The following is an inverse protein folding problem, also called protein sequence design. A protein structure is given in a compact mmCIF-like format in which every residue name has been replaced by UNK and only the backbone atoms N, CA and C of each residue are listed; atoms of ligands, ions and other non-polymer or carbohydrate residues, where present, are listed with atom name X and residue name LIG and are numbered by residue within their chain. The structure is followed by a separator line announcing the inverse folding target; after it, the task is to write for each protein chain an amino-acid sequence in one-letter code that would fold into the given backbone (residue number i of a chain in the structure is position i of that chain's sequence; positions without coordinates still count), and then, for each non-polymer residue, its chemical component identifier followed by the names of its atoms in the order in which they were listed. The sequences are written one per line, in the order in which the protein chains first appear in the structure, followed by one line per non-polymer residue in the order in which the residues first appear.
data_IF_138027948601
#
_entry.id   IF_138027948601
#
_cell.length_a   1.000
_cell.length_b   1.000
_cell.length_c   1.000
_cell.angle_alpha   90.00
_cell.angle_beta   90.00
_cell.angle_gamma   90.00
#
_symmetry.space_group_name_H-M   'P 1'
#
loop_
_entity.id
_entity.type
_entity.pdbx_description
1 polymer ?
#
# COMPACT_ATOMS: atom_id res chain seq x y z
N UNK A 1 -1.26 14.92 -16.58
CA UNK A 1 -1.80 14.18 -16.04
C UNK A 1 -2.67 14.58 -15.40
N UNK A 2 -4.32 14.71 -16.13
CA UNK A 2 -5.21 15.43 -15.22
C UNK A 2 -6.16 14.63 -14.18
N UNK A 3 -5.56 12.87 -13.95
CA UNK A 3 -6.46 12.41 -13.33
C UNK A 3 -7.50 12.11 -13.59
N UNK A 4 -8.47 12.07 -15.02
CA UNK A 4 -9.49 12.03 -15.38
C UNK A 4 -9.81 10.10 -15.80
N UNK A 5 -8.87 9.70 -15.86
CA UNK A 5 -9.29 8.43 -16.60
C UNK A 5 -8.69 7.30 -15.19
N UNK A 6 -9.08 6.77 -14.52
CA UNK A 6 -8.74 5.39 -13.79
C UNK A 6 -9.39 4.41 -14.10
N UNK A 7 -8.56 3.28 -13.86
CA UNK A 7 -9.39 1.92 -14.18
C UNK A 7 -9.93 1.42 -12.67
N UNK A 8 -11.08 0.34 -13.07
CA UNK A 8 -11.64 0.34 -12.05
C UNK A 8 -10.63 -0.77 -11.12
N UNK A 9 -10.93 -1.12 -9.80
CA UNK A 9 -9.87 -1.89 -8.77
C UNK A 9 -9.85 -3.19 -9.03
N UNK A 10 -8.92 -3.77 -9.02
CA UNK A 10 -8.43 -5.37 -8.99
C UNK A 10 -8.51 -5.77 -7.31
N UNK A 11 -9.71 -6.73 -7.31
CA UNK A 11 -10.20 -7.18 -5.99
C UNK A 11 -9.40 -8.56 -6.15
N UNK A 12 -9.22 -8.88 -4.87
CA UNK A 12 -8.37 -10.51 -4.23
C UNK A 12 -9.36 -10.97 -3.02
N UNK A 13 -9.68 -12.07 -3.27
CA UNK A 13 -10.38 -12.61 -2.15
C UNK A 13 -9.87 -14.34 -1.88
N UNK A 14 -10.32 -14.59 -0.81
CA UNK A 14 -10.28 -16.19 0.04
C UNK A 14 -11.51 -17.21 -0.04
N UNK A 15 -12.42 -16.30 -0.58
CA UNK A 15 -13.77 -17.49 -0.91
C UNK A 15 -13.86 -17.88 -1.81
N UNK A 16 -13.78 -19.06 -2.69
CA UNK A 16 -13.38 -19.71 -4.06
C UNK A 16 -14.89 -19.82 -4.71
N UNK A 17 -16.17 -19.26 -3.81
CA UNK A 17 -17.28 -19.42 -4.64
C UNK A 17 -18.57 -18.55 -4.32
N UNK A 18 -18.28 -17.52 -3.66
CA UNK A 18 -19.14 -16.78 -3.12
C UNK A 18 -19.34 -15.64 -4.54
N UNK A 19 -18.68 -15.17 -5.65
CA UNK A 19 -19.71 -14.38 -6.68
C UNK A 19 -19.59 -15.17 -8.25
N UNK A 20 -19.71 -16.56 -8.11
CA UNK A 20 -20.44 -17.23 -9.50
C UNK A 20 -21.32 -16.38 -9.96
N UNK A 21 -20.98 -16.21 -11.10
CA UNK A 21 -22.63 -15.75 -12.05
C UNK A 21 -22.64 -14.44 -12.16
N UNK A 22 -22.43 -13.56 -10.94
CA UNK A 22 -22.81 -11.91 -10.86
C UNK A 22 -22.06 -11.12 -11.34
N UNK A 23 -22.21 -10.78 -12.71
CA UNK A 23 -21.99 -9.23 -13.26
C UNK A 23 -21.09 -8.39 -12.50
N UNK A 24 -19.96 -8.04 -12.02
CA UNK A 24 -19.79 -6.70 -11.40
C UNK A 24 -18.66 -6.00 -12.42
N UNK A 25 -18.44 -4.80 -12.07
CA UNK A 25 -17.57 -4.00 -12.91
C UNK A 25 -16.09 -4.04 -12.44
N UNK A 26 -15.43 -5.28 -11.88
CA UNK A 26 -13.77 -5.76 -11.10
C UNK A 26 -13.72 -6.54 -11.90
N UNK A 27 -12.02 -6.47 -11.76
CA UNK A 27 -11.59 -7.57 -12.44
C UNK A 27 -11.36 -8.67 -10.77
N UNK A 28 -11.79 -10.24 -10.55
CA UNK A 28 -11.72 -10.37 -9.87
C UNK A 28 -10.93 -11.55 -10.11
N UNK A 29 -10.17 -11.94 -8.36
CA UNK A 29 -8.76 -13.51 -8.46
C UNK A 29 -9.46 -14.06 -7.33
N UNK A 30 -8.91 -15.25 -7.02
CA UNK A 30 -9.10 -15.94 -5.70
C UNK A 30 -7.95 -16.96 -5.22
N UNK A 31 -7.70 -16.64 -4.27
CA UNK A 31 -6.24 -17.52 -3.74
C UNK A 31 -6.97 -17.42 -1.83
N UNK A 32 -5.90 -18.86 -1.51
CA UNK A 32 -5.89 -18.81 -0.01
C UNK A 32 -6.13 -17.62 1.02
N UNK A 33 -5.14 -17.24 0.95
CA UNK A 33 -4.81 -15.85 0.84
C UNK A 33 -4.76 -14.26 1.04
N UNK A 34 -5.90 -14.41 -0.21
CA UNK A 34 -5.85 -13.24 -0.99
C UNK A 34 -4.59 -12.11 -1.67
N UNK A 35 -4.31 -12.33 -1.53
CA UNK A 35 -2.86 -11.85 -1.91
C UNK A 35 -2.63 -11.73 -3.84
N UNK A 36 -2.08 -10.58 -3.89
CA UNK A 36 -1.32 -10.57 -5.36
C UNK A 36 -0.14 -11.37 -5.76
N UNK A 37 -0.19 -12.53 -6.72
CA UNK A 37 0.69 -13.10 -7.29
C UNK A 37 1.21 -13.12 -8.90
N UNK A 38 2.32 -12.93 -8.97
CA UNK A 38 3.00 -12.57 -10.24
C UNK A 38 2.14 -13.63 -11.27
N UNK A 39 1.44 -14.32 -11.03
CA UNK A 39 0.17 -14.91 -12.06
C UNK A 39 -0.80 -13.79 -12.34
N UNK A 40 -1.44 -13.30 -11.29
CA UNK A 40 -2.62 -12.73 -10.98
C UNK A 40 -2.18 -11.37 -11.57
N UNK A 41 -1.11 -10.76 -11.89
CA UNK A 41 -0.57 -9.36 -12.10
C UNK A 41 0.04 -9.53 -13.06
N UNK A 42 1.15 -10.62 -14.15
CA UNK A 42 0.61 -11.25 -15.76
C UNK A 42 -0.98 -10.77 -16.42
N UNK A 43 -1.28 -11.66 -15.79
CA UNK A 43 -2.68 -11.97 -16.84
C UNK A 43 -3.54 -10.14 -16.38
N UNK A 44 -3.53 -9.32 -15.61
CA UNK A 44 -3.69 -8.07 -15.54
C UNK A 44 -2.98 -7.12 -15.88
N UNK A 45 -1.99 -7.45 -16.37
CA UNK A 45 -1.22 -6.64 -17.02
C UNK A 45 -0.98 -6.90 -18.46
N UNK A 46 -1.62 -8.26 -19.29
CA UNK A 46 -1.90 -8.41 -20.55
C UNK A 46 -3.26 -7.94 -20.77
N UNK A 47 -4.29 -7.95 -20.10
CA UNK A 47 -5.36 -7.35 -20.26
C UNK A 47 -5.21 -5.74 -20.90
N UNK A 48 -4.55 -5.16 -19.40
CA UNK A 48 -4.02 -3.83 -19.46
C UNK A 48 -3.19 -3.26 -20.93
N UNK A 49 -2.51 -4.32 -21.37
CA UNK A 49 -2.00 -3.79 -22.21
C UNK A 49 -3.19 -3.56 -23.81
N UNK A 50 -3.70 -4.71 -23.71
CA UNK A 50 -4.99 -4.67 -24.49
C UNK A 50 -6.00 -3.58 -24.60
N UNK A 51 -6.57 -2.99 -23.78
CA UNK A 51 -7.17 -2.34 -23.18
C UNK A 51 -6.45 -1.13 -23.60
N UNK A 52 -4.78 -0.58 -23.81
CA UNK A 52 -4.22 0.25 -24.05
C UNK A 52 -4.10 0.34 -25.85
N UNK A 53 -5.28 -0.73 -26.31
CA UNK A 53 -4.35 -0.47 -27.85
C UNK A 53 -4.46 0.80 -28.30
N UNK A 54 -3.80 1.07 -29.05
CA UNK A 54 -3.45 2.19 -29.86
C UNK A 54 -2.95 3.49 -29.35
N UNK A 55 -2.43 3.22 -28.16
CA UNK A 55 -2.18 4.27 -26.93
C UNK A 55 -0.43 4.10 -26.90
N UNK A 56 0.42 4.72 -26.08
CA UNK A 56 1.77 4.13 -25.35
C UNK A 56 1.36 4.87 -24.04
N UNK A 57 1.55 3.88 -22.98
CA UNK A 57 1.65 3.74 -21.53
C UNK A 57 2.67 3.34 -20.79
N UNK A 58 3.34 4.61 -19.74
CA UNK A 58 4.07 4.33 -19.25
C UNK A 58 3.56 3.66 -17.15
N UNK A 59 3.40 2.55 -17.35
CA UNK A 59 3.15 2.10 -15.97
C UNK A 59 4.24 2.58 -14.95
N UNK A 60 3.94 2.80 -14.16
CA UNK A 60 5.13 2.80 -12.52
C UNK A 60 4.27 1.66 -11.66
N UNK A 61 5.26 1.13 -11.57
CA UNK A 61 5.17 -0.23 -10.25
C UNK A 61 5.65 0.31 -9.37
N UNK A 62 5.85 -0.65 -7.85
CA UNK A 62 6.55 -0.57 -6.81
C UNK A 62 7.47 -1.63 -7.04
N UNK A 63 8.53 -1.86 -6.46
CA UNK A 63 9.57 -2.99 -6.38
C UNK A 63 8.94 -4.50 -5.77
N UNK A 64 7.77 -4.38 -5.71
CA UNK A 64 6.84 -6.09 -5.32
C UNK A 64 7.63 -7.35 -6.17
N UNK A 65 7.51 -8.14 -4.90
CA UNK A 65 8.24 -9.41 -5.56
C UNK A 65 6.67 -10.17 -6.35
N UNK A 66 5.52 -9.83 -6.04
CA UNK A 66 4.27 -10.37 -6.95
C UNK A 66 4.37 -9.44 -8.22
N UNK A 67 5.23 -8.25 -7.94
CA UNK A 67 5.18 -7.70 -9.80
C UNK A 67 6.35 -8.57 -10.46
N UNK A 68 7.35 -8.44 -9.95
CA UNK A 68 8.35 -9.74 -10.61
C UNK A 68 9.42 -9.17 -11.44
N UNK A 69 9.92 -9.92 -12.35
CA UNK A 69 10.84 -9.56 -13.48
C UNK A 69 9.45 -9.71 -15.04
N UNK A 70 8.60 -9.67 -15.19
CA UNK A 70 7.90 -9.68 -15.86
C UNK A 70 8.11 -10.18 -17.75
N UNK A 71 8.30 -11.16 -18.43
CA UNK A 71 8.86 -11.50 -19.45
C UNK A 71 7.64 -11.27 -20.59
N UNK A 72 6.91 -10.76 -20.16
CA UNK A 72 5.49 -10.68 -21.15
C UNK A 72 5.80 -9.13 -21.88
N UNK A 73 5.89 -9.73 -23.77
CA UNK A 73 5.70 -9.23 -24.44
C UNK A 73 4.52 -7.99 -24.77
N UNK A 74 4.88 -6.69 -24.19
CA UNK A 74 3.82 -6.07 -24.26
C UNK A 74 4.09 -4.73 -25.30
N UNK A 75 2.44 -4.03 -25.97
CA UNK A 75 3.10 -3.84 -27.75
C UNK A 75 2.45 -2.27 -27.34
N UNK A 76 1.80 -2.33 -26.19
CA UNK A 76 1.28 -0.70 -25.79
C UNK A 76 1.78 -0.04 -24.30
N UNK A 77 1.94 -0.96 -23.34
CA UNK A 77 2.10 -0.81 -22.21
C UNK A 77 3.89 -0.92 -21.91
N UNK A 78 4.64 0.13 -21.28
CA UNK A 78 6.00 -0.10 -20.92
C UNK A 78 6.05 0.07 -19.40
N UNK A 79 6.33 -0.95 -18.54
CA UNK A 79 6.27 -1.35 -17.51
C UNK A 79 7.87 -0.53 -16.93
N UNK A 80 7.83 0.44 -15.66
CA UNK A 80 8.92 0.31 -14.71
C UNK A 80 8.58 0.37 -13.55
N UNK A 81 9.44 -0.41 -12.93
CA UNK A 81 9.59 -0.88 -11.67
C UNK A 81 10.03 0.72 -11.06
N UNK A 82 9.89 1.14 -9.74
CA UNK A 82 10.23 2.16 -8.73
C UNK A 82 11.54 1.64 -8.08
N UNK A 83 12.55 2.48 -7.77
CA UNK A 83 13.62 1.35 -6.68
C UNK A 83 13.25 0.86 -5.53
N UNK A 84 13.71 0.12 -5.09
CA UNK A 84 13.61 -0.81 -3.72
C UNK A 84 13.75 0.37 -2.70
N UNK A 85 12.28 -0.23 -2.01
CA UNK A 85 12.54 1.08 -0.67
C UNK A 85 11.92 2.40 -1.14
N UNK A 86 11.60 2.23 -2.56
CA UNK A 86 11.06 3.56 -3.16
C UNK A 86 10.00 4.82 -1.38
N UNK A 87 10.20 5.79 -1.03
CA UNK A 87 9.53 6.19 -0.24
C UNK A 87 7.94 6.67 -0.67
N UNK A 88 7.29 6.51 0.41
CA UNK A 88 5.50 6.88 0.39
C UNK A 88 5.36 8.14 -0.53
N UNK A 89 6.25 8.56 -0.01
CA UNK A 89 6.12 10.70 -0.48
C UNK A 89 6.43 10.64 -2.17
N UNK A 90 7.53 9.72 -2.51
CA UNK A 90 7.52 9.34 -3.82
C UNK A 90 6.20 8.78 -4.61
N UNK A 91 5.49 7.86 -4.44
CA UNK A 91 4.84 7.00 -4.65
C UNK A 91 2.97 7.73 -4.56
N UNK A 92 2.61 7.52 -5.91
CA UNK A 92 1.25 8.40 -5.74
C UNK A 92 0.41 8.05 -5.56
N UNK A 93 0.04 6.66 -5.01
CA UNK A 93 -0.98 5.78 -4.50
C UNK A 93 -0.62 6.49 -2.59
N UNK A 94 0.41 6.21 -2.31
CA UNK A 94 1.27 6.05 -0.80
C UNK A 94 1.11 7.20 -0.37
N UNK A 95 1.33 8.31 -1.04
CA UNK A 95 1.05 10.02 -0.86
C UNK A 95 -0.13 10.79 -0.82
N UNK A 96 -1.23 9.75 -0.76
CA UNK A 96 -2.16 10.01 0.03
C UNK A 96 -3.85 9.39 -0.98
N UNK A 97 -3.46 8.90 -2.05
CA UNK A 97 -5.00 8.69 -2.86
C UNK A 97 -5.48 7.21 -2.07
N UNK A 98 -4.21 5.96 -1.34
CA UNK A 98 -5.19 5.46 -0.61
C UNK A 98 -5.97 5.78 0.60
N UNK A 99 -5.47 6.89 1.09
CA UNK A 99 -5.81 7.59 2.16
C UNK A 99 -7.22 8.00 1.76
N UNK A 100 -7.73 8.63 0.97
CA UNK A 100 -8.54 9.09 0.40
C UNK A 100 -9.80 8.28 -0.18
N UNK A 101 -8.63 7.14 -0.49
CA UNK A 101 -10.40 5.85 -1.27
C UNK A 101 -10.11 5.11 0.79
N UNK A 102 -9.40 5.22 0.98
CA UNK A 102 -9.90 4.52 2.84
C UNK A 102 -10.84 5.17 3.67
N UNK A 103 -10.78 6.28 3.33
CA UNK A 103 -11.89 7.04 4.41
C UNK A 103 -13.19 6.62 3.71
N UNK A 104 -13.96 6.55 2.73
CA UNK A 104 -14.85 6.31 1.91
C UNK A 104 -15.08 4.74 2.12
N UNK A 105 -14.12 3.80 2.25
CA UNK A 105 -14.33 2.55 2.43
C UNK A 105 -14.76 2.18 3.42
N UNK A 106 -13.75 3.09 4.54
CA UNK A 106 -14.44 2.66 5.99
C UNK A 106 -15.81 3.30 6.10
N UNK A 107 -16.12 4.56 6.11
CA UNK A 107 -17.29 5.11 6.31
C UNK A 107 -18.37 4.05 5.61
N UNK A 108 -18.14 3.62 4.30
CA UNK A 108 -19.02 2.48 4.02
C UNK A 108 -19.69 1.45 4.96
N UNK A 109 -18.37 1.18 5.45
CA UNK A 109 -17.99 0.34 6.34
C UNK A 109 -18.93 -0.10 7.68
N UNK A 110 -18.77 1.20 8.35
CA UNK A 110 -19.21 1.82 9.22
C UNK A 110 -20.80 1.74 9.29
N UNK A 111 -21.47 2.59 8.06
CA UNK A 111 -22.78 2.66 7.81
C UNK A 111 -23.56 1.54 7.89
N UNK A 112 -22.59 0.40 6.94
CA UNK A 112 -23.32 -1.01 6.76
C UNK A 112 -23.51 -1.55 7.98
N UNK A 113 -22.86 -1.34 8.97
CA UNK A 113 -22.82 -2.57 10.53
C UNK A 113 -23.76 -1.36 10.91
N UNK A 114 -24.18 0.01 11.30
CA UNK A 114 -25.45 0.55 11.57
C UNK A 114 -26.59 -0.04 11.29
N UNK A 115 -26.60 -0.04 9.73
CA UNK A 115 -28.30 -0.70 9.35
C UNK A 115 -28.28 -1.61 9.48
N UNK A 116 -26.94 -2.95 9.28
CA UNK A 116 -27.78 -4.01 10.21
C UNK A 116 -27.56 -4.22 11.17
N UNK A 117 -27.49 -3.56 12.57
CA UNK A 117 -27.62 -3.35 14.17
C UNK A 117 -29.27 -2.81 13.91
N UNK A 118 -29.80 -1.93 13.15
CA UNK A 118 -30.96 -1.21 13.25
C UNK A 118 -32.14 -2.42 12.73
N UNK A 119 -31.46 -3.10 11.84
CA UNK A 119 -32.69 -4.38 10.88
C UNK A 119 -32.59 -5.46 11.45
N UNK A 120 -31.66 -5.91 12.61
CA UNK A 120 -31.52 -7.09 13.43
C UNK A 120 -31.76 -6.85 15.06
N UNK A 121 -31.69 -5.92 15.36
CA UNK A 121 -32.19 -5.77 16.72
C UNK A 121 -31.06 -5.99 17.55
N UNK A 122 -29.89 -6.68 17.57
CA UNK A 122 -28.54 -7.34 18.02
C UNK A 122 -27.42 -7.01 17.53
N UNK A 123 -26.52 -7.03 18.62
CA UNK A 123 -24.68 -6.80 18.17
C UNK A 123 -24.32 -8.24 19.21
N UNK A 124 -25.18 -9.12 18.22
CA UNK A 124 -24.82 -10.83 18.99
C UNK A 124 -23.92 -11.28 18.20
N UNK A 125 -22.72 -11.24 18.91
CA UNK A 125 -21.52 -11.98 19.07
C UNK A 125 -20.41 -12.36 17.32
N UNK A 126 -20.65 -11.20 16.48
CA UNK A 126 -19.96 -11.14 15.36
C UNK A 126 -20.27 -11.67 14.19
N UNK A 127 -21.83 -12.35 14.47
CA UNK A 127 -22.38 -13.35 12.86
C UNK A 127 -22.63 -12.49 12.22
N UNK A 128 -22.65 -11.08 11.89
CA UNK A 128 -23.13 -10.09 11.30
C UNK A 128 -21.15 -10.02 10.30
N UNK A 129 -20.81 -10.95 9.43
CA UNK A 129 -20.09 -10.56 8.38
C UNK A 129 -20.50 -10.50 7.24
N UNK A 130 -19.61 -8.93 6.44
CA UNK A 130 -19.98 -8.66 5.58
C UNK A 130 -19.61 -9.65 4.43
N UNK A 131 -20.60 -10.09 3.26
CA UNK A 131 -20.75 -10.27 1.99
C UNK A 131 -19.52 -9.97 1.63
N UNK A 132 -19.34 -10.79 0.92
CA UNK A 132 -18.33 -10.61 -0.34
C UNK A 132 -18.93 -9.67 -1.43
N UNK A 133 -19.61 -9.56 -2.37
CA UNK A 133 -20.45 -8.89 -3.07
C UNK A 133 -20.45 -7.37 -2.52
N UNK A 134 -20.87 -7.31 -1.38
CA UNK A 134 -21.18 -5.89 -0.76
C UNK A 134 -20.03 -5.38 -0.38
N UNK A 135 -18.66 -6.17 0.28
CA UNK A 135 -17.53 -5.74 0.25
C UNK A 135 -17.00 -4.89 -1.20
N UNK A 136 -17.24 -5.76 -2.54
CA UNK A 136 -16.72 -5.38 -3.60
C UNK A 136 -17.35 -3.98 -4.31
N UNK A 137 -18.47 -4.14 -3.74
CA UNK A 137 -19.84 -2.69 -4.10
C UNK A 137 -18.97 -1.59 -3.19
N UNK A 138 -18.31 -1.52 -2.10
CA UNK A 138 -18.45 -0.49 -1.13
C UNK A 138 -16.83 -0.03 -1.80
N UNK A 139 -15.86 -0.74 -1.97
CA UNK A 139 -14.58 -0.73 -2.99
C UNK A 139 -14.64 0.01 -4.39
N UNK A 140 -15.85 -0.38 -5.04
CA UNK A 140 -15.89 -0.11 -6.27
C UNK A 140 -15.98 1.59 -5.88
N UNK A 141 -17.60 1.46 -4.75
CA UNK A 141 -18.30 2.91 -4.60
C UNK A 141 -17.04 4.15 -3.96
N UNK A 142 -16.20 3.62 -3.37
CA UNK A 142 -15.34 4.19 -2.84
C UNK A 142 -13.94 4.67 -3.78
N UNK A 143 -13.82 3.80 -4.57
CA UNK A 143 -12.72 4.29 -5.55
C UNK A 143 -13.76 5.31 -6.69
N UNK A 144 -14.39 5.20 -6.98
CA UNK A 144 -15.14 6.16 -7.69
C UNK A 144 -15.44 7.39 -6.79
N UNK A 145 -15.84 7.51 -5.92
CA UNK A 145 -15.32 8.90 -4.85
C UNK A 145 -14.31 9.66 -5.35
N UNK A 146 -13.19 8.47 -5.30
CA UNK A 146 -11.71 9.27 -5.61
C UNK A 146 -11.67 10.45 -6.45
N UNK A 147 -11.62 11.84 -6.74
CA UNK A 147 -11.72 12.96 -7.68
C UNK A 147 -10.25 12.58 -8.12
N UNK A 148 -10.76 13.05 -9.57
CA UNK A 148 -10.06 13.20 -10.80
C UNK A 148 -8.75 14.18 -10.29
N UNK A 149 -8.89 15.26 -9.59
CA UNK A 149 -8.25 16.47 -9.30
C UNK A 149 -7.11 15.87 -8.25
N UNK A 150 -7.85 14.99 -7.29
CA UNK A 150 -6.88 14.53 -5.53
C UNK A 150 -5.95 13.30 -6.58
N UNK A 151 -6.36 12.66 -7.83
CA UNK A 151 -5.31 12.02 -8.24
C UNK A 151 -4.30 13.02 -8.54
N UNK A 152 -4.16 13.77 -9.72
CA UNK A 152 -3.60 14.71 -9.97
C UNK A 152 -2.81 15.41 -9.39
N UNK A 153 -2.98 16.01 -8.24
CA UNK A 153 -2.29 16.61 -7.51
C UNK A 153 -1.52 15.83 -6.53
N UNK A 154 -1.85 14.61 -6.22
CA UNK A 154 -0.74 13.41 -5.56
C UNK A 154 0.15 13.15 -6.22
N UNK A 155 0.06 12.74 -7.93
CA UNK A 155 0.85 12.47 -8.79
C UNK A 155 2.16 13.74 -9.25
N UNK A 156 1.68 15.12 -8.48
CA UNK A 156 2.23 16.22 -8.96
C UNK A 156 3.12 16.28 -7.62
N UNK A 157 2.67 16.15 -6.68
CA UNK A 157 3.47 16.40 -5.44
C UNK A 157 4.31 15.58 -5.03
N UNK A 158 4.23 14.08 -5.67
CA UNK A 158 5.83 13.22 -5.80
C UNK A 158 6.55 13.97 -6.69
N UNK A 159 6.09 14.88 -7.48
CA UNK A 159 7.67 15.33 -8.71
C UNK A 159 7.45 14.40 -9.66
N UNK A 160 6.80 13.31 -9.81
CA UNK A 160 6.82 12.47 -11.30
C UNK A 160 6.39 13.10 -12.53
N UNK A 161 5.12 14.02 -12.15
CA UNK A 161 4.77 14.84 -13.42
C UNK A 161 5.76 16.50 -13.56
N UNK A 162 6.13 16.53 -14.90
CA UNK A 162 6.53 17.67 -14.97
C UNK A 162 6.66 19.19 -14.22
N UNK A 163 7.71 19.49 -14.21
CA UNK A 163 7.97 20.88 -13.60
C UNK A 163 7.00 22.16 -13.87
N UNK A 164 6.38 22.06 -15.03
CA UNK A 164 4.90 23.34 -15.01
C UNK A 164 3.40 22.52 -14.33
N UNK A 165 3.56 21.66 -13.60
CA UNK A 165 2.68 21.16 -13.05
C UNK A 165 2.98 21.43 -11.49
N UNK A 166 4.39 21.23 -11.23
CA UNK A 166 4.84 21.03 -9.66
C UNK A 166 5.06 22.25 -9.34
N UNK A 167 5.15 23.35 -10.43
CA UNK A 167 5.57 24.93 -10.46
C UNK A 167 3.75 25.75 -10.18
N UNK A 168 2.51 24.75 -10.37
CA UNK A 168 1.35 25.47 -10.29
C UNK A 168 1.05 25.15 -8.71
N UNK A 169 1.58 23.42 -8.60
CA UNK A 169 0.90 23.40 -7.10
C UNK A 169 1.83 24.07 -6.01
N UNK A 170 2.70 24.61 -6.15
CA UNK A 170 4.02 25.17 -5.56
C UNK A 170 3.48 26.68 -5.49
N UNK A 171 3.03 27.41 -6.38
CA UNK A 171 2.60 28.74 -6.33
C UNK A 171 1.33 28.99 -5.68
N UNK A 172 0.31 28.02 -5.93
CA UNK A 172 -0.76 27.33 -4.99
C UNK A 172 -0.49 27.18 -3.32
N UNK A 173 0.34 26.99 -3.32
CA UNK A 173 0.70 26.66 -1.82
C UNK A 173 0.10 25.64 -1.03
N UNK A 174 -1.11 24.61 -2.33
CA UNK A 174 -1.95 23.80 -1.53
C UNK A 174 -1.20 22.68 -0.75
N UNK A 175 -2.05 23.00 0.59
CA UNK A 175 -1.75 22.04 1.72
C UNK A 175 -1.70 20.82 1.21
N UNK A 176 -1.22 19.59 1.90
CA UNK A 176 -2.17 18.41 1.69
C UNK A 176 -3.21 18.72 1.76
N UNK A 177 -4.31 17.82 0.88
CA UNK A 177 -5.63 18.06 0.64
C UNK A 177 -6.19 17.30 2.22
N UNK A 178 -7.09 18.19 2.42
CA UNK A 178 -7.55 18.09 3.89
C UNK A 178 -8.52 16.92 3.60
N UNK A 179 -8.40 16.08 4.23
CA UNK A 179 -9.03 14.67 4.93
C UNK A 179 -10.08 15.18 5.55
N UNK A 180 -11.53 15.08 4.36
CA UNK A 180 -12.36 15.41 4.88
C UNK A 180 -13.05 14.28 5.36
N UNK A 181 -12.70 13.75 6.98
CA UNK A 181 -13.18 12.92 8.25
C UNK A 181 -14.57 12.73 8.90
N UNK A 182 -15.10 14.46 8.21
CA UNK A 182 -16.48 14.48 9.01
C UNK A 182 -17.78 13.75 8.69
N UNK A 183 -17.57 12.95 7.87
CA UNK A 183 -18.50 11.94 7.81
C UNK A 183 -18.28 10.77 8.76
N UNK A 184 -17.54 10.33 8.71
CA UNK A 184 -16.88 9.12 9.59
C UNK A 184 -16.48 9.37 10.59
N UNK A 185 -16.57 10.59 11.37
CA UNK A 185 -16.32 11.17 12.24
C UNK A 185 -17.84 11.31 13.15
N UNK A 186 -18.78 11.78 12.31
CA UNK A 186 -20.54 11.22 12.76
C UNK A 186 -20.78 10.34 12.83
N UNK A 187 -20.73 9.59 11.95
CA UNK A 187 -20.99 8.00 12.19
C UNK A 187 -20.17 7.14 13.17
N UNK A 188 -18.78 7.65 13.56
CA UNK A 188 -18.06 6.59 14.85
C UNK A 188 -18.88 7.42 16.02
N UNK A 189 -19.08 8.42 16.30
CA UNK A 189 -19.89 9.02 17.44
C UNK A 189 -21.37 8.43 17.83
N UNK A 190 -21.67 8.24 16.63
CA UNK A 190 -23.23 7.31 16.48
C UNK A 190 -23.23 5.97 17.07
N UNK A 191 -22.11 5.10 16.70
CA UNK A 191 -21.45 4.00 17.23
C UNK A 191 -21.40 3.62 19.01
N UNK A 192 -20.71 4.96 19.01
CA UNK A 192 -20.91 5.13 20.80
C UNK A 192 -20.14 4.03 21.65
N UNK A 193 -18.87 3.67 20.87
CA UNK A 193 -17.63 2.68 21.66
C UNK A 193 -17.46 2.57 22.96
N UNK A 194 -17.42 1.63 24.00
CA UNK A 194 -16.77 2.17 25.42
C UNK A 194 -15.16 2.72 25.25
N UNK A 195 -14.50 2.51 24.55
CA UNK A 195 -13.30 3.14 24.24
C UNK A 195 -13.32 3.76 22.89
N UNK A 196 -13.66 5.59 22.70
CA UNK A 196 -13.35 6.24 21.57
C UNK A 196 -12.37 6.37 20.56
N UNK A 197 -12.40 5.05 19.54
CA UNK A 197 -11.05 5.39 18.19
C UNK A 197 -11.43 6.82 17.77
N UNK A 198 -10.72 7.83 17.29
CA UNK A 198 -10.91 8.64 16.34
C UNK A 198 -11.19 8.12 14.54
N UNK A 199 -11.01 8.78 13.79
CA UNK A 199 -11.58 8.84 12.54
C UNK A 199 -10.40 8.31 12.04
N UNK A 200 -9.07 9.11 12.49
CA UNK A 200 -7.67 8.44 11.76
C UNK A 200 -7.43 7.36 12.37
N UNK A 201 -7.28 7.02 13.72
CA UNK A 201 -6.86 5.37 14.46
C UNK A 201 -7.75 5.02 13.77
N UNK A 202 -8.73 4.82 13.36
CA UNK A 202 -9.67 3.93 12.46
C UNK A 202 -9.43 3.50 10.98
N UNK A 203 -8.56 4.72 10.37
CA UNK A 203 -8.15 4.74 9.00
C UNK A 203 -6.69 4.43 9.14
N UNK A 204 -5.87 4.04 10.23
CA UNK A 204 -4.54 3.72 10.14
C UNK A 204 -4.58 2.20 10.74
N UNK A 205 -5.34 1.53 11.19
CA UNK A 205 -5.49 0.17 11.90
C UNK A 205 -5.40 -0.99 11.63
N UNK A 206 -5.50 -0.50 9.71
CA UNK A 206 -4.86 -1.70 8.80
C UNK A 206 -3.28 -1.52 8.58
N UNK A 207 -2.60 -0.77 8.74
CA UNK A 207 -1.09 -0.24 8.61
C UNK A 207 -0.06 -0.78 9.04
N UNK A 208 -0.28 -1.81 9.51
CA UNK A 208 0.18 -3.28 9.80
C UNK A 208 -0.22 -4.42 9.76
N UNK A 209 -0.98 -4.62 8.60
CA UNK A 209 -1.62 -5.32 7.87
C UNK A 209 0.01 -6.13 7.05
N UNK A 210 0.00 -7.50 7.01
CA UNK A 210 1.46 -7.61 5.87
C UNK A 210 0.84 -7.46 4.43
N UNK A 211 1.87 -6.78 3.91
CA UNK A 211 1.93 -6.55 2.33
C UNK A 211 2.12 -7.39 1.65
N UNK A 212 3.23 -8.26 2.09
CA UNK A 212 3.27 -9.76 1.08
C UNK A 212 4.09 -10.33 2.41
N UNK A 213 3.82 -11.81 1.90
CA UNK A 213 4.40 -12.65 2.71
C UNK A 213 5.59 -13.88 1.73
N UNK A 214 6.34 -14.47 2.01
CA UNK A 214 7.12 -15.65 0.99
C UNK A 214 6.60 -16.19 1.10
N UNK A 215 6.00 -17.33 -0.58
CA UNK A 215 5.45 -18.43 0.02
C UNK A 215 5.61 -19.74 0.74
N UNK A 216 7.11 -19.34 1.06
CA UNK A 216 8.37 -20.78 1.95
C UNK A 216 8.35 -20.70 3.36
N UNK A 217 7.40 -20.32 4.15
CA UNK A 217 7.25 -20.50 5.56
C UNK A 217 5.90 -20.65 5.94
N UNK A 218 5.58 -21.35 6.55
CA UNK A 218 4.12 -21.58 7.29
C UNK A 218 4.44 -20.36 8.17
N UNK A 219 3.11 -19.20 7.99
CA UNK A 219 2.77 -18.30 8.60
C UNK A 219 2.24 -18.53 9.71
N UNK A 220 2.74 -17.96 10.88
CA UNK A 220 2.35 -18.61 12.42
C UNK A 220 0.83 -17.91 12.47
N UNK A 221 0.11 -18.99 13.10
CA UNK A 221 -1.48 -18.69 12.60
C UNK A 221 -1.54 -17.07 13.32
N UNK A 222 -2.46 -15.89 12.81
CA UNK A 222 -2.90 -14.96 13.05
C UNK A 222 -3.06 -14.69 14.52
N UNK A 223 -2.51 -13.24 14.69
CA UNK A 223 -2.29 -13.17 16.58
C UNK A 223 -3.52 -13.30 16.84
N UNK A 224 -4.41 -14.18 17.51
CA UNK A 224 -5.37 -14.42 18.02
C UNK A 224 -5.43 -13.42 19.09
N UNK A 225 -6.92 -12.42 19.10
CA UNK A 225 -7.30 -11.56 20.22
C UNK A 225 -6.84 -11.70 21.42
N UNK A 226 -6.34 -11.01 22.10
CA UNK A 226 -6.01 -11.02 23.82
C UNK A 226 -7.45 -11.43 24.69
N UNK A 227 -8.41 -12.51 24.28
CA UNK A 227 -9.08 -12.91 25.15
C UNK A 227 -9.21 -14.29 25.64
N UNK A 228 -8.17 -14.92 26.00
CA UNK A 228 -8.77 -16.15 26.60
C UNK A 228 -7.15 -17.01 27.61
N UNK A 229 -7.35 -16.36 28.85
CA UNK A 229 -6.23 -17.52 29.27
C UNK A 229 -7.31 -18.50 30.74
N UNK A 230 -6.90 -19.38 30.21
CA UNK A 230 -7.16 -20.66 31.51
C UNK A 230 -6.68 -22.28 30.87
N UNK A 231 -5.50 -23.07 31.53
CA UNK A 231 -4.95 -24.10 31.59
C UNK A 231 -4.81 -24.59 30.48
N UNK A 232 -3.68 -25.39 29.92
CA UNK A 232 -2.68 -26.10 30.97
C UNK A 232 -1.14 -25.83 30.79
N UNK A 233 -0.85 -26.20 31.99
CA UNK A 233 0.53 -25.86 32.23
C UNK A 233 1.34 -27.92 32.38
N UNK A 234 2.34 -27.61 32.46
CA UNK A 234 3.22 -29.39 32.69
C UNK A 234 2.95 -30.24 31.55
N UNK A 235 4.27 -30.84 30.81
CA UNK A 235 5.51 -30.79 31.26
C UNK A 235 6.38 -31.41 29.53
N UNK A 236 7.62 -31.77 29.72
CA UNK A 236 8.74 -30.47 30.73
C UNK A 236 9.83 -30.95 29.29
N UNK A 237 10.99 -30.85 29.04
CA UNK A 237 12.44 -30.58 28.92
C UNK A 237 12.43 -31.25 27.57
N UNK A 238 13.60 -31.26 26.62
CA UNK A 238 14.68 -31.20 26.70
C UNK A 238 15.95 -30.45 26.04
N UNK A 239 16.87 -30.30 26.26
CA UNK A 239 18.33 -29.23 25.39
C UNK A 239 18.87 -29.28 24.32
N UNK A 240 19.29 -28.72 23.14
CA UNK A 240 20.21 -28.81 22.76
C UNK A 240 20.83 -27.29 22.12
N UNK A 241 22.61 -27.16 22.47
CA UNK A 241 23.11 -25.66 21.86
C UNK A 241 23.66 -26.07 20.42
N UNK A 242 23.46 -24.56 19.47
CA UNK A 242 24.48 -25.23 18.44
C UNK A 242 24.71 -23.62 18.73
N UNK A 243 25.87 -23.22 18.75
CA UNK A 243 26.75 -21.43 19.05
C UNK A 243 26.86 -21.26 17.02
N UNK A 244 25.89 -20.08 16.79
CA UNK A 244 26.39 -19.46 15.12
C UNK A 244 27.14 -17.69 15.60
N UNK A 245 28.50 -17.82 15.47
CA UNK A 245 29.09 -16.46 15.81
C UNK A 245 28.44 -15.31 14.34
N UNK A 246 27.66 -14.39 14.65
CA UNK A 246 27.21 -13.52 13.27
C UNK A 246 28.54 -12.94 12.72
N UNK A 247 28.96 -13.59 11.17
CA UNK A 247 30.22 -12.65 10.78
C UNK A 247 29.77 -11.31 10.55
N UNK A 248 30.20 -10.22 11.35
CA UNK A 248 30.20 -8.81 11.04
C UNK A 248 30.74 -8.31 9.41
N UNK A 249 29.53 -8.70 8.53
CA UNK A 249 29.83 -7.59 7.32
C UNK A 249 30.53 -6.29 7.67
N UNK A 250 31.71 -6.07 6.75
CA UNK A 250 31.85 -5.11 6.33
C UNK A 250 31.35 -4.23 5.29
N UNK A 251 31.29 -2.87 5.73
CA UNK A 251 30.13 -2.02 4.84
C UNK A 251 30.90 -1.55 3.88
N UNK A 252 30.11 -2.13 2.76
CA UNK A 252 30.78 -1.59 1.41
C UNK A 252 30.30 0.15 0.96
N UNK A 253 31.49 0.15 0.16
CA UNK A 253 31.50 1.70 -0.21
C UNK A 253 29.85 2.51 -0.99
N UNK A 254 29.51 1.17 -1.60
CA UNK A 254 27.82 1.27 -2.53
C UNK A 254 26.97 1.43 -0.56
N UNK A 255 26.83 0.47 -0.27
CA UNK A 255 26.37 0.90 1.41
C UNK A 255 26.21 2.05 1.77
N UNK A 256 27.21 2.53 2.26
CA UNK A 256 27.86 4.32 3.07
C UNK A 256 27.27 5.27 1.61
N UNK A 257 27.41 4.97 0.25
CA UNK A 257 26.86 5.70 -0.11
C UNK A 257 25.25 5.93 -0.65
N UNK A 258 24.28 4.85 -0.11
CA UNK A 258 23.21 4.89 0.00
C UNK A 258 22.55 5.38 1.29
N UNK A 259 23.27 5.10 2.55
CA UNK A 259 22.80 5.74 3.48
C UNK A 259 23.53 7.47 3.67
N UNK A 260 24.05 7.61 3.15
CA UNK A 260 24.83 9.18 3.02
C UNK A 260 23.48 9.93 1.80
N UNK A 261 22.67 9.49 0.87
CA UNK A 261 21.84 10.14 0.10
C UNK A 261 20.89 9.79 0.97
N UNK A 262 20.60 8.74 1.82
CA UNK A 262 18.86 8.89 2.79
C UNK A 262 19.17 9.38 3.79
N UNK A 263 20.34 10.08 4.35
CA UNK A 263 20.22 11.22 5.15
C UNK A 263 20.43 12.54 4.74
N UNK A 264 20.40 12.42 3.75
CA UNK A 264 20.20 14.28 2.77
C UNK A 264 18.86 14.11 2.25
N UNK A 265 18.09 13.24 1.92
CA UNK A 265 17.02 12.93 1.81
C UNK A 265 15.77 13.66 3.13
N UNK A 266 16.36 12.85 4.05
CA UNK A 266 16.13 12.92 5.43
C UNK A 266 16.20 14.66 5.95
N UNK A 267 17.82 15.10 5.54
CA UNK A 267 17.87 16.36 5.93
C UNK A 267 17.09 17.42 5.47
N UNK A 268 16.98 17.60 4.02
CA UNK A 268 15.62 18.33 3.44
C UNK A 268 14.69 18.01 3.57
N UNK A 269 13.68 16.87 3.95
CA UNK A 269 12.63 16.60 4.32
C UNK A 269 12.33 17.61 5.28
N UNK A 270 13.24 17.91 6.60
CA UNK A 270 12.90 18.11 7.62
C UNK A 270 13.73 19.48 7.98
N UNK A 271 13.87 20.54 6.97
CA UNK A 271 14.99 21.41 6.67
C UNK A 271 16.20 21.90 7.23
N UNK A 272 16.85 20.59 7.59
CA UNK A 272 18.41 20.90 8.22
C UNK A 272 19.11 20.86 7.78
N UNK A 273 19.88 22.65 7.23
CA UNK A 273 21.17 22.35 6.67
C UNK A 273 22.60 21.79 7.30
N UNK A 274 22.91 21.12 6.20
CA UNK A 274 23.99 20.10 6.28
C UNK A 274 25.00 19.98 5.54
N UNK A 275 26.12 21.13 5.21
CA UNK A 275 26.42 21.29 4.02
C UNK A 275 27.51 20.30 3.60
N UNK A 276 28.24 19.91 4.91
CA UNK A 276 29.20 18.40 5.18
C UNK A 276 28.38 17.60 4.49
N UNK A 277 27.38 17.21 4.26
CA UNK A 277 26.67 15.70 4.06
C UNK A 277 26.73 15.68 2.10
N UNK A 278 26.88 16.88 1.69
CA UNK A 278 27.15 17.08 0.37
C UNK A 278 28.77 16.56 0.08
N UNK A 279 29.26 16.89 0.69
CA UNK A 279 31.13 16.56 0.41
C UNK A 279 31.13 15.25 0.89
N UNK A 280 30.36 14.61 1.51
CA UNK A 280 30.10 13.02 2.25
C UNK A 280 30.08 12.33 1.09
N UNK A 281 28.84 12.82 0.15
CA UNK A 281 28.19 11.98 -0.73
C UNK A 281 28.91 12.37 -2.34
N UNK A 282 29.61 13.70 -2.34
CA UNK A 282 30.67 13.66 -3.37
C UNK A 282 31.74 12.57 -3.31
N UNK A 283 32.25 12.60 -2.06
CA UNK A 283 33.82 11.64 -1.79
C UNK A 283 33.63 10.44 -1.68
N UNK A 284 31.94 9.81 -1.48
CA UNK A 284 31.30 8.61 -1.75
C UNK A 284 31.13 8.05 -3.36
N UNK A 285 30.90 9.01 -3.96
CA UNK A 285 30.28 8.90 -5.25
C UNK A 285 31.72 8.92 -6.22
N UNK A 286 33.30 9.43 -5.58
CA UNK A 286 34.11 9.31 -5.91
C UNK A 286 34.92 8.27 -6.05
N UNK A 287 35.03 7.59 -4.79
CA UNK A 287 35.45 6.23 -4.61
C UNK A 287 34.75 5.33 -5.13
N UNK A 288 33.08 4.92 -5.26
CA UNK A 288 32.30 4.13 -5.83
C UNK A 288 32.79 4.18 -7.26
N UNK A 289 33.28 5.15 -8.00
CA UNK A 289 33.56 5.39 -9.59
C UNK A 289 34.99 4.82 -9.72
N UNK A 290 36.04 4.49 -8.79
CA UNK A 290 37.47 4.16 -8.71
C UNK A 290 37.19 2.63 -8.68
N UNK A 291 36.32 2.56 -8.08
CA UNK A 291 36.64 0.67 -7.62
C UNK A 291 35.69 -0.14 -8.66
N UNK A 292 34.72 0.75 -9.80
CA UNK A 292 34.82 0.34 -11.17
C UNK A 292 35.09 0.43 -12.43
N UNK A 293 37.07 0.67 -12.30
CA UNK A 293 37.69 1.39 -13.19
C UNK A 293 38.85 -0.49 -12.71
N UNK A 294 38.52 -1.09 -11.86
CA UNK A 294 39.45 -2.21 -11.84
C UNK A 294 38.98 -3.66 -11.65
N UNK A 295 38.23 -3.84 -12.98
CA UNK A 295 37.57 -5.04 -13.35
C UNK A 295 37.92 -5.25 -15.23
#
# INVERSE_FOLDING_TARGET
MDGSEKLEPVVIHSEPKAIEGTQIPVRLYSNSQAWMTGANFTDWLQAFNLLMKGRRVLLLVDNAPCHGTTEVQLSNVRVYFLPPNTPAHLQPMQAGIIQQFKIQLKALGVQWLLDHQHSTGRLENGEGKMGLLTAVKHIVQSWQHVAPHTISTYWAHTGIVSGGMVALLQQQNVPKIPLDMTLLDKIIAVFGPDEPMTAMEYISADENAPEWVPLSEELPPAPRSRRATLSLREDVNTENSSDDQAEVKSLSHRDALAAAIELSAYAFANGIDSPDLQQVIQFARTHCRRSGRQM
#
